data_IF_041961719460
#
_entry.id   IF_041961719460
#
_cell.length_a   1.000
_cell.length_b   1.000
_cell.length_c   1.000
_cell.angle_alpha   90.00
_cell.angle_beta   90.00
_cell.angle_gamma   90.00
#
_symmetry.space_group_name_H-M   'P 1'
#
loop_
_entity.id
_entity.type
_entity.pdbx_description
1 polymer ?
#
# COMPACT_ATOMS: atom_id res chain seq x y z
N UNK A 1 21.05 18.06 -20.32
CA UNK A 1 19.76 17.68 -19.73
C UNK A 1 19.19 16.45 -19.37
N UNK A 2 19.63 15.83 -18.36
CA UNK A 2 19.96 14.39 -17.73
C UNK A 2 18.88 14.77 -16.18
N UNK A 3 17.74 15.09 -16.13
CA UNK A 3 17.30 15.25 -14.95
C UNK A 3 15.81 14.80 -15.10
N UNK A 4 15.61 13.59 -14.79
CA UNK A 4 14.23 13.59 -15.37
C UNK A 4 13.62 11.68 -14.68
N UNK A 5 14.74 10.96 -13.97
CA UNK A 5 14.52 9.57 -14.18
C UNK A 5 15.10 9.20 -12.37
N UNK A 6 15.09 10.24 -11.66
CA UNK A 6 15.48 9.94 -9.97
C UNK A 6 13.65 10.13 -9.57
N UNK A 7 13.12 8.64 -9.73
CA UNK A 7 12.19 8.07 -8.44
C UNK A 7 12.71 7.24 -7.75
N UNK A 8 12.86 8.23 -6.79
CA UNK A 8 14.10 8.01 -5.55
C UNK A 8 13.67 6.93 -4.54
N UNK A 9 14.41 5.99 -4.40
CA UNK A 9 14.58 5.40 -3.09
C UNK A 9 14.08 6.16 -1.85
N UNK A 10 14.67 7.71 -1.68
CA UNK A 10 14.01 8.23 -0.51
C UNK A 10 12.47 8.15 -0.11
N UNK A 11 11.45 7.63 -1.28
CA UNK A 11 9.94 8.22 -0.94
C UNK A 11 9.76 7.21 -0.47
N UNK A 12 10.40 5.82 -0.23
CA UNK A 12 10.01 4.49 0.53
C UNK A 12 11.09 4.37 1.66
N UNK A 13 11.62 5.09 1.99
CA UNK A 13 12.79 4.78 3.21
C UNK A 13 12.25 5.65 4.35
N UNK A 14 12.36 4.94 5.70
CA UNK A 14 12.40 5.71 6.86
C UNK A 14 13.29 6.97 6.85
N UNK A 15 12.26 7.88 7.78
CA UNK A 15 12.93 8.39 7.58
C UNK A 15 14.84 9.10 8.22
N UNK A 16 14.71 8.03 8.67
CA UNK A 16 16.37 7.82 9.57
C UNK A 16 17.36 6.83 8.91
N UNK A 17 17.19 6.70 7.70
CA UNK A 17 18.08 5.89 6.65
C UNK A 17 18.58 6.77 5.47
N UNK A 18 20.12 6.72 5.31
CA UNK A 18 20.57 7.36 4.14
C UNK A 18 20.80 6.72 3.08
N UNK A 19 20.65 7.48 2.07
CA UNK A 19 21.18 6.43 1.01
C UNK A 19 22.38 7.62 0.32
N UNK A 20 23.10 6.28 0.15
CA UNK A 20 24.79 7.37 -0.53
C UNK A 20 24.57 6.35 -1.92
N UNK A 21 25.40 7.24 -3.14
CA UNK A 21 25.82 5.85 -4.38
C UNK A 21 26.73 5.48 -3.95
N UNK A 22 26.63 4.50 -4.97
CA UNK A 22 28.34 3.49 -5.00
C UNK A 22 28.54 3.68 -6.74
N UNK A 23 29.70 2.71 -7.06
CA UNK A 23 30.17 2.64 -8.39
C UNK A 23 29.14 2.04 -9.08
N UNK A 24 28.54 1.11 -8.29
CA UNK A 24 26.93 -0.02 -9.68
C UNK A 24 26.07 0.41 -8.97
N UNK A 25 25.99 1.05 -7.92
CA UNK A 25 24.25 1.27 -7.57
C UNK A 25 24.29 1.99 -6.22
N UNK A 26 23.58 1.80 -5.62
CA UNK A 26 23.25 2.35 -4.08
C UNK A 26 23.29 1.66 -2.60
N UNK A 27 23.77 2.29 -1.76
CA UNK A 27 23.53 1.76 -0.56
C UNK A 27 22.68 2.53 0.48
N UNK A 28 21.97 1.57 1.17
CA UNK A 28 20.99 1.92 2.43
C UNK A 28 21.68 1.91 3.16
N UNK A 29 22.14 2.85 4.47
CA UNK A 29 22.19 3.10 5.38
C UNK A 29 21.24 3.44 6.73
N UNK A 30 20.84 1.59 7.69
CA UNK A 30 20.18 1.45 8.55
C UNK A 30 20.54 2.09 9.49
N UNK A 31 19.43 2.68 10.86
CA UNK A 31 19.83 2.90 11.73
C UNK A 31 20.81 1.57 12.74
N UNK A 32 19.86 0.42 12.23
CA UNK A 32 20.20 -0.70 13.55
C UNK A 32 20.56 -2.02 12.70
N UNK A 33 20.95 -2.82 12.66
CA UNK A 33 20.69 -4.19 11.73
C UNK A 33 19.15 -4.78 11.65
N UNK A 34 18.58 -4.43 12.77
CA UNK A 34 17.08 -5.34 12.80
C UNK A 34 15.66 -4.04 11.76
N UNK A 35 16.26 -3.12 11.87
CA UNK A 35 15.63 -2.12 11.16
C UNK A 35 16.21 -2.51 9.30
N UNK A 36 17.20 -2.70 9.55
CA UNK A 36 17.59 -3.51 7.91
C UNK A 36 17.10 -4.57 7.35
N UNK A 37 17.20 -5.41 8.86
CA UNK A 37 16.88 -7.16 8.15
C UNK A 37 14.85 -6.71 7.74
N UNK A 38 14.29 -5.96 9.28
CA UNK A 38 12.82 -5.76 8.44
C UNK A 38 12.45 -5.41 7.51
N UNK A 39 13.27 -4.51 7.19
CA UNK A 39 12.81 -3.39 5.89
C UNK A 39 13.36 -4.52 4.71
N UNK A 40 14.87 -5.48 4.38
CA UNK A 40 14.69 -6.25 3.69
C UNK A 40 13.93 -7.38 3.29
N UNK A 41 13.22 -8.14 4.52
CA UNK A 41 11.92 -8.85 4.65
C UNK A 41 10.97 -8.50 4.18
N UNK A 42 10.30 -7.10 4.31
CA UNK A 42 9.50 -6.98 3.70
C UNK A 42 8.99 -5.87 2.34
N UNK A 43 10.49 -5.37 2.57
CA UNK A 43 10.31 -4.95 0.71
C UNK A 43 11.41 -5.82 -0.05
N UNK A 44 11.76 -6.77 -0.01
CA UNK A 44 12.69 -7.70 -0.87
C UNK A 44 12.41 -7.55 -2.10
N UNK A 45 11.49 -8.04 -2.38
CA UNK A 45 11.08 -7.91 -4.16
C UNK A 45 10.95 -6.41 -4.95
N UNK A 46 10.71 -5.71 -4.06
CA UNK A 46 10.87 -4.04 -4.32
C UNK A 46 12.13 -3.90 -4.66
N UNK A 47 13.21 -4.27 -3.27
CA UNK A 47 14.83 -4.17 -3.25
C UNK A 47 15.43 -4.67 -4.73
N UNK A 48 15.31 -5.83 -5.41
CA UNK A 48 14.97 -6.12 -6.74
C UNK A 48 14.90 -5.71 -7.78
N UNK A 49 13.83 -5.77 -7.82
CA UNK A 49 13.44 -4.70 -9.31
C UNK A 49 14.47 -3.22 -9.13
N UNK A 50 14.31 -2.76 -8.14
CA UNK A 50 15.01 -1.14 -7.84
C UNK A 50 16.12 -1.40 -8.04
N UNK A 51 17.10 -2.78 -7.81
CA UNK A 51 17.96 -3.44 -8.07
C UNK A 51 18.55 -3.19 -9.84
N UNK A 52 17.55 -3.85 -10.19
CA UNK A 52 17.36 -3.97 -11.79
C UNK A 52 17.99 -2.33 -12.42
N UNK A 53 17.29 -2.13 -11.97
CA UNK A 53 17.03 -0.11 -12.37
C UNK A 53 18.57 0.48 -12.44
N UNK A 54 18.91 0.38 -10.71
CA UNK A 54 20.36 0.90 -9.98
C UNK A 54 20.86 0.05 -10.48
N UNK A 55 21.42 -1.08 -10.87
CA UNK A 55 22.23 -2.02 -10.55
C UNK A 55 22.75 -3.05 -9.18
N UNK A 56 23.40 -2.27 -8.42
CA UNK A 56 23.13 -3.05 -7.10
C UNK A 56 22.12 -2.36 -5.99
N UNK A 57 21.74 -2.73 -5.10
CA UNK A 57 21.54 -1.86 -3.74
C UNK A 57 22.06 -3.07 -2.38
N UNK A 58 22.66 -2.19 -1.74
CA UNK A 58 23.98 -3.18 -0.54
C UNK A 58 22.92 -2.17 0.93
N UNK A 59 22.29 -2.82 1.71
CA UNK A 59 21.80 -2.42 3.04
C UNK A 59 22.90 -2.60 4.10
N UNK A 60 23.23 -1.44 4.82
CA UNK A 60 23.99 -1.68 5.98
C UNK A 60 23.68 -0.82 6.94
N UNK A 61 24.31 -1.21 8.24
CA UNK A 61 24.46 -0.63 9.45
C UNK A 61 25.71 0.06 10.00
N UNK A 62 25.58 0.37 11.46
CA UNK A 62 26.50 0.45 12.14
C UNK A 62 27.14 -0.76 12.92
N UNK A 63 28.34 -1.29 12.37
CA UNK A 63 29.19 -2.35 13.18
C UNK A 63 28.31 -3.63 12.26
N UNK A 64 28.25 -3.43 11.54
CA UNK A 64 27.72 -4.53 10.14
C UNK A 64 28.97 -5.45 9.59
N UNK A 65 28.70 -6.49 9.59
CA UNK A 65 30.09 -7.18 9.53
C UNK A 65 29.44 -8.02 8.04
N UNK A 66 28.61 -7.87 7.62
CA UNK A 66 28.34 -8.55 6.15
C UNK A 66 27.06 -7.57 5.27
N UNK A 67 26.82 -6.77 4.42
CA UNK A 67 26.02 -5.96 3.88
C UNK A 67 24.98 -7.15 3.33
N UNK A 68 23.77 -6.59 3.38
CA UNK A 68 22.89 -7.05 2.60
C UNK A 68 23.17 -6.98 1.33
N UNK A 69 23.09 -7.79 0.38
CA UNK A 69 23.54 -7.46 -0.93
C UNK A 69 22.50 -7.64 -1.98
N UNK A 70 22.10 -6.91 -2.72
CA UNK A 70 21.06 -7.39 -4.03
C UNK A 70 21.02 -6.65 -5.11
N UNK A 71 21.18 -7.80 -5.52
CA UNK A 71 21.77 -7.65 -7.51
C UNK A 71 20.69 -7.64 -8.41
N UNK A 72 20.63 -7.38 -9.43
CA UNK A 72 19.60 -6.81 -10.40
C UNK A 72 20.44 -8.02 -11.42
N UNK A 73 19.64 -9.20 -10.77
CA UNK A 73 19.86 -9.74 -12.83
C UNK A 73 19.43 -9.25 -13.85
N UNK A 74 20.12 -9.38 -14.64
CA UNK A 74 20.32 -8.65 -16.23
C UNK A 74 18.86 -9.41 -16.74
N UNK A 75 17.74 -9.21 -16.58
CA UNK A 75 16.24 -9.49 -17.82
C UNK A 75 16.16 -8.78 -18.77
N UNK A 76 15.81 -9.34 -20.09
CA UNK A 76 15.12 -8.66 -21.76
C UNK A 76 14.71 -7.87 -21.19
N UNK A 77 15.25 -6.69 -22.06
CA UNK A 77 14.19 -5.49 -22.55
C UNK A 77 12.83 -5.16 -21.36
N UNK A 78 13.47 -4.35 -20.75
CA UNK A 78 12.19 -3.46 -20.47
C UNK A 78 10.95 -3.15 -21.39
N UNK A 79 9.46 -3.77 -21.30
CA UNK A 79 8.96 -3.25 -21.75
C UNK A 79 8.36 -2.16 -21.67
N UNK A 80 8.51 -1.31 -22.93
CA UNK A 80 7.90 -0.12 -23.02
C UNK A 80 6.55 0.25 -21.96
N UNK A 81 7.05 1.37 -21.54
CA UNK A 81 5.46 1.90 -20.54
C UNK A 81 4.14 2.74 -21.55
N UNK A 82 3.55 1.77 -22.40
CA UNK A 82 2.25 2.23 -23.06
C UNK A 82 1.82 0.86 -23.06
N UNK A 83 1.67 0.58 -22.13
CA UNK A 83 0.63 -0.56 -21.84
C UNK A 83 -0.04 -0.05 -20.53
N UNK A 84 -1.35 0.47 -20.82
CA UNK A 84 -2.56 0.39 -19.81
C UNK A 84 -2.40 -0.62 -18.94
N UNK A 85 -2.15 -0.43 -17.62
CA UNK A 85 -2.17 -1.33 -16.43
C UNK A 85 -4.31 -2.08 -16.79
N UNK A 86 -4.36 -2.84 -16.87
CA UNK A 86 -5.32 -3.38 -17.17
C UNK A 86 -6.42 -2.70 -15.79
N UNK A 87 -7.67 -2.20 -16.56
CA UNK A 87 -8.51 -1.81 -15.74
C UNK A 87 -9.13 -2.97 -14.29
N UNK A 88 -9.13 -3.95 -14.22
CA UNK A 88 -9.07 -5.12 -13.22
C UNK A 88 -7.90 -5.87 -13.50
N UNK A 89 -7.69 -6.45 -12.41
CA UNK A 89 -6.55 -7.50 -11.68
C UNK A 89 -7.68 -8.60 -11.95
N UNK A 90 -6.79 -9.66 -12.02
CA UNK A 90 -7.24 -11.39 -12.35
C UNK A 90 -7.09 -11.83 -10.44
N UNK A 91 -8.26 -12.70 -10.34
CA UNK A 91 -7.97 -13.46 -8.97
C UNK A 91 -6.65 -14.56 -8.74
N UNK A 92 -6.37 -14.36 -9.95
CA UNK A 92 -5.10 -15.47 -9.54
C UNK A 92 -3.95 -14.74 -10.04
N UNK A 93 -3.78 -13.23 -10.53
CA UNK A 93 -2.80 -13.03 -10.59
C UNK A 93 -1.52 -12.99 -9.92
N UNK A 94 -0.45 -12.85 -10.05
CA UNK A 94 0.93 -13.50 -9.44
C UNK A 94 1.35 -11.59 -8.91
N UNK A 95 2.62 -12.29 -8.00
CA UNK A 95 2.69 -10.55 -7.71
C UNK A 95 3.02 -9.89 -8.47
N UNK A 96 3.83 -10.25 -9.66
CA UNK A 96 4.09 -9.06 -10.67
C UNK A 96 2.94 -8.14 -11.31
N UNK A 97 1.99 -9.23 -11.48
CA UNK A 97 0.45 -8.72 -12.13
C UNK A 97 -0.11 -8.04 -11.20
N UNK A 98 0.15 -7.93 -9.93
CA UNK A 98 -0.42 -6.94 -8.69
C UNK A 98 0.48 -5.59 -8.76
N UNK A 99 2.09 -5.51 -9.31
CA UNK A 99 3.15 -4.83 -8.74
C UNK A 99 2.37 -3.85 -9.84
N UNK A 100 2.14 -4.53 -10.75
CA UNK A 100 1.97 -3.50 -12.34
C UNK A 100 1.06 -3.25 -12.22
N UNK A 101 -0.23 -3.37 -12.07
CA UNK A 101 -1.60 -3.24 -11.64
C UNK A 101 -1.19 -1.53 -10.74
N UNK A 102 -1.18 -1.94 -9.49
CA UNK A 102 -0.71 -0.59 -8.52
C UNK A 102 -0.32 0.51 -8.99
N UNK A 103 1.11 0.43 -9.47
CA UNK A 103 1.81 1.03 -10.77
C UNK A 103 0.92 1.77 -11.42
N UNK A 104 -0.19 0.82 -12.12
CA UNK A 104 -0.58 1.43 -13.36
C UNK A 104 -2.25 2.57 -12.62
N UNK A 105 -2.80 2.21 -11.59
CA UNK A 105 -3.75 2.87 -10.87
C UNK A 105 -3.08 3.92 -9.85
N UNK A 106 -1.60 3.82 -10.11
CA UNK A 106 -0.68 5.31 -9.27
C UNK A 106 -0.79 5.91 -10.22
N UNK A 107 -0.42 5.68 -11.48
CA UNK A 107 -0.58 6.72 -12.87
C UNK A 107 -1.35 7.19 -13.05
N UNK A 108 -2.60 6.44 -12.80
CA UNK A 108 -3.54 7.29 -13.12
C UNK A 108 -4.41 7.97 -12.30
N UNK A 109 -3.66 8.75 -10.92
CA UNK A 109 -3.99 9.70 -9.74
C UNK A 109 -4.90 8.65 -9.06
N UNK A 110 -4.98 7.15 -8.87
CA UNK A 110 -5.26 6.30 -8.03
C UNK A 110 -5.40 5.82 -6.70
N UNK A 111 -5.94 5.87 -5.54
CA UNK A 111 -5.30 5.17 -4.11
C UNK A 111 -5.50 3.93 -4.09
N UNK A 112 -4.71 3.37 -3.99
CA UNK A 112 -4.53 1.83 -4.12
C UNK A 112 -4.39 1.48 -2.52
N UNK A 113 -5.43 0.59 -2.07
CA UNK A 113 -4.90 0.07 -0.71
C UNK A 113 -5.35 -1.56 -0.89
N UNK A 114 -4.57 -2.18 -0.02
CA UNK A 114 -4.78 -3.91 0.13
C UNK A 114 -4.66 -4.37 1.34
N UNK A 115 -5.70 -5.17 1.71
CA UNK A 115 -5.67 -5.33 2.90
C UNK A 115 -6.05 -7.38 2.86
N UNK A 116 -5.74 -7.32 3.56
CA UNK A 116 -5.54 -9.14 3.82
C UNK A 116 -7.20 -9.88 3.72
N UNK A 117 -7.47 -10.61 3.59
CA UNK A 117 -9.18 -11.03 3.97
C UNK A 117 -8.98 -11.90 4.97
N UNK A 118 -7.80 -12.56 5.51
CA UNK A 118 -7.92 -12.97 6.81
C UNK A 118 -7.59 -12.90 7.63
N UNK A 119 -6.60 -11.17 8.14
CA UNK A 119 -6.76 -10.65 8.97
C UNK A 119 -7.27 -9.55 9.16
N UNK A 120 -8.05 -9.45 7.84
CA UNK A 120 -8.46 -7.54 8.12
C UNK A 120 -7.24 -6.77 8.24
N UNK A 121 -6.01 -6.76 8.19
CA UNK A 121 -5.14 -5.96 8.31
C UNK A 121 -4.57 -5.56 6.82
N UNK A 122 -3.65 -4.03 6.52
CA UNK A 122 -3.79 -3.07 5.81
C UNK A 122 -2.15 -3.98 5.71
N UNK A 123 -2.13 -4.81 3.98
CA UNK A 123 -0.64 -4.70 3.56
C UNK A 123 -0.17 -3.64 2.63
N UNK A 124 -0.89 -2.96 2.42
CA UNK A 124 -0.16 -1.45 1.02
C UNK A 124 -1.01 -0.37 1.43
N UNK A 125 -0.39 0.91 1.42
CA UNK A 125 -1.17 1.96 0.85
C UNK A 125 -0.47 2.61 -0.15
N UNK A 126 -0.61 2.90 -1.15
CA UNK A 126 -0.16 3.77 -1.78
C UNK A 126 0.14 5.60 -1.49
N UNK A 127 1.22 5.86 -1.67
CA UNK A 127 1.60 7.20 -1.35
C UNK A 127 0.53 8.28 -1.58
N UNK A 128 -0.19 8.42 -2.78
CA UNK A 128 -1.26 9.05 -2.99
C UNK A 128 -2.64 8.98 -2.06
N UNK A 129 -2.75 8.20 -0.70
CA UNK A 129 -3.58 8.49 0.08
C UNK A 129 -3.14 9.92 1.16
N UNK A 130 -3.99 10.61 1.26
CA UNK A 130 -3.97 11.95 1.50
C UNK A 130 -4.30 12.16 3.13
N UNK A 131 -3.56 13.03 3.79
CA UNK A 131 -3.63 13.05 5.21
C UNK A 131 -5.17 13.14 5.38
N UNK A 132 -5.99 13.92 5.15
CA UNK A 132 -7.32 14.47 5.24
C UNK A 132 -8.72 13.51 5.10
N UNK A 133 -8.23 12.58 3.98
CA UNK A 133 -8.80 11.75 3.91
C UNK A 133 -8.91 10.71 4.90
N UNK A 134 -7.33 10.09 5.09
CA UNK A 134 -7.00 9.65 6.63
C UNK A 134 -7.72 9.85 7.75
N UNK A 135 -8.35 11.23 8.14
CA UNK A 135 -8.00 11.64 9.46
C UNK A 135 -6.96 11.90 10.00
N UNK A 136 -5.35 12.34 9.23
CA UNK A 136 -4.56 12.87 9.93
C UNK A 136 -3.48 11.69 9.79
N UNK A 137 -3.31 10.32 8.83
CA UNK A 137 -2.93 9.60 8.64
C UNK A 137 -2.35 9.33 7.46
N UNK A 138 -0.85 9.13 7.24
CA UNK A 138 0.28 9.13 6.45
C UNK A 138 -0.02 7.32 6.03
N UNK A 139 0.57 7.05 4.59
CA UNK A 139 0.92 5.65 3.78
C UNK A 139 1.13 4.54 4.86
N UNK A 140 2.18 4.86 6.01
CA UNK A 140 3.09 3.78 6.82
C UNK A 140 2.05 3.66 8.18
N UNK A 141 1.74 4.88 8.50
CA UNK A 141 0.35 4.68 9.52
C UNK A 141 -0.55 3.58 9.55
N UNK A 142 -0.52 3.14 8.19
CA UNK A 142 -2.28 2.25 7.71
C UNK A 142 -1.54 1.09 7.91
N UNK A 143 -0.46 0.66 7.43
CA UNK A 143 0.17 -0.33 7.33
C UNK A 143 -0.26 -0.77 8.66
N UNK A 144 -0.06 -2.58 8.37
CA UNK A 144 -0.66 -3.79 9.75
C UNK A 144 -2.25 -3.25 10.33
N UNK A 145 -2.53 -1.98 10.60
CA UNK A 145 -3.94 -1.67 10.78
C UNK A 145 -5.04 -2.86 10.43
N UNK A 146 -5.65 -2.92 11.73
CA UNK A 146 -6.74 -3.75 11.96
C UNK A 146 -8.11 -2.78 11.01
N UNK A 147 -7.94 -2.96 9.54
CA UNK A 147 -9.26 -2.60 8.73
C UNK A 147 -10.54 -2.53 9.72
N UNK A 148 -11.10 -3.97 10.17
CA UNK A 148 -12.21 -3.92 10.71
C UNK A 148 -12.91 -3.08 12.09
N UNK A 149 -11.95 -2.47 12.30
CA UNK A 149 -11.88 -1.52 13.01
C UNK A 149 -12.50 -0.58 12.82
N UNK A 150 -12.59 0.36 11.88
CA UNK A 150 -12.85 1.00 11.00
C UNK A 150 -14.46 1.11 10.68
N UNK A 151 -14.64 -0.32 10.15
CA UNK A 151 -16.25 -0.94 10.09
C UNK A 151 -17.03 -1.11 11.43
N UNK A 152 -16.62 -0.54 12.61
CA UNK A 152 -17.33 -1.19 13.75
C UNK A 152 -18.85 -0.57 13.38
N UNK A 153 -19.18 0.45 12.91
CA UNK A 153 -20.65 0.85 13.07
C UNK A 153 -21.68 0.02 11.91
N UNK A 154 -21.01 -0.88 10.94
CA UNK A 154 -21.53 -1.89 10.15
C UNK A 154 -21.98 -2.87 10.83
N UNK A 155 -21.81 -3.36 12.21
CA UNK A 155 -21.74 -4.29 13.10
C UNK A 155 -22.63 -4.20 14.23
N UNK A 156 -22.98 -2.61 13.98
CA UNK A 156 -24.06 -2.23 15.49
C UNK A 156 -25.55 -2.75 15.01
N UNK A 157 -25.99 -3.11 15.82
CA UNK A 157 -27.70 -3.22 15.64
C UNK A 157 -28.29 -1.59 15.06
N UNK A 158 -29.35 -2.01 13.92
CA UNK A 158 -30.12 -1.61 13.10
C UNK A 158 -29.22 -0.03 12.25
N UNK A 159 -27.73 -0.32 12.09
CA UNK A 159 -27.23 -0.09 11.19
C UNK A 159 -26.81 -1.19 9.81
N UNK A 160 -26.84 0.05 8.63
CA UNK A 160 -26.10 -0.81 7.46
C UNK A 160 -24.82 -1.96 7.52
N UNK A 161 -25.06 -2.80 7.33
CA UNK A 161 -23.77 -3.75 7.33
C UNK A 161 -22.99 -3.96 6.22
N UNK A 162 -22.38 -2.36 5.88
CA UNK A 162 -21.56 -2.48 4.58
C UNK A 162 -20.78 -3.25 4.64
N UNK A 163 -19.70 -3.67 5.55
CA UNK A 163 -18.72 -4.73 5.74
C UNK A 163 -19.54 -5.94 5.63
N UNK A 164 -20.30 -6.22 5.60
CA UNK A 164 -20.85 -7.77 5.34
C UNK A 164 -21.22 -8.11 3.91
N UNK A 165 -21.79 -6.74 3.03
CA UNK A 165 -22.01 -6.67 2.01
C UNK A 165 -20.96 -6.78 0.86
N UNK A 166 -20.16 -5.82 1.28
CA UNK A 166 -18.51 -5.87 0.60
C UNK A 166 -17.98 -7.33 0.74
N UNK A 167 -18.01 -8.32 2.05
CA UNK A 167 -16.96 -9.48 1.40
C UNK A 167 -17.93 -10.19 1.06
N UNK A 168 -19.24 -10.28 1.19
CA UNK A 168 -20.32 -11.14 0.46
C UNK A 168 -19.72 -11.04 -1.08
N UNK A 169 -19.69 -9.63 -1.62
CA UNK A 169 -19.62 -8.81 -2.85
C UNK A 169 -18.40 -9.71 -3.57
N UNK A 170 -17.02 -9.79 -2.89
CA UNK A 170 -16.00 -9.90 -3.15
C UNK A 170 -15.95 -11.73 -3.32
N UNK A 171 -16.19 -12.01 -2.54
CA UNK A 171 -16.63 -13.94 -2.02
C UNK A 171 -17.08 -14.20 -3.81
N UNK A 172 -17.89 -13.72 -3.41
CA UNK A 172 -18.79 -14.14 -4.81
C UNK A 172 -18.79 -13.82 -6.20
N UNK A 173 -18.24 -12.37 -6.11
CA UNK A 173 -18.16 -12.04 -7.80
C UNK A 173 -17.16 -11.16 -8.08
N UNK A 174 -15.85 -11.62 -6.76
CA UNK A 174 -14.45 -11.65 -7.56
C UNK A 174 -14.05 -10.02 -7.64
N UNK A 175 -15.02 -9.14 -6.83
CA UNK A 175 -15.13 -8.05 -7.04
C UNK A 175 -16.58 -7.18 -6.90
N UNK A 176 -16.10 -5.79 -7.05
CA UNK A 176 -17.41 -4.61 -6.90
C UNK A 176 -16.72 -3.59 -7.45
N UNK A 177 -17.39 -2.99 -8.15
CA UNK A 177 -17.53 -1.46 -8.50
C UNK A 177 -17.75 -0.49 -7.85
N UNK A 178 -17.87 1.08 -7.73
CA UNK A 178 -18.36 2.19 -7.28
C UNK A 178 -19.07 1.45 -5.90
N UNK A 179 -18.43 1.13 -5.47
CA UNK A 179 -19.22 0.17 -3.97
C UNK A 179 -19.06 1.80 -2.93
N UNK A 180 -20.28 1.95 -2.89
CA UNK A 180 -20.65 2.78 -1.55
C UNK A 180 -20.51 2.98 -0.32
N UNK A 181 -19.70 3.53 0.82
CA UNK A 181 -20.15 3.07 2.23
C UNK A 181 -19.66 4.01 3.34
N UNK A 182 -19.96 3.88 4.40
CA UNK A 182 -19.85 4.52 5.63
C UNK A 182 -18.65 3.71 6.33
N UNK A 183 -17.62 4.38 6.49
CA UNK A 183 -16.72 4.04 7.89
C UNK A 183 -16.19 5.13 8.89
N UNK A 184 -16.10 4.45 10.15
CA UNK A 184 -15.32 5.69 10.74
C UNK A 184 -13.72 5.78 10.72
N UNK A 185 -13.00 7.24 10.63
CA UNK A 185 -11.54 7.28 10.36
C UNK A 185 -10.92 6.82 11.53
N UNK A 186 -9.51 6.89 12.34
CA UNK A 186 -8.38 6.56 12.48
C UNK A 186 -9.34 8.29 13.92
N UNK A 187 -9.38 9.04 13.12
CA UNK A 187 -10.17 10.47 13.90
C UNK A 187 -11.24 9.70 14.62
N UNK A 188 -12.31 9.35 14.64
CA UNK A 188 -13.14 8.53 14.90
C UNK A 188 -14.49 9.33 14.57
N UNK A 189 -14.52 10.26 13.06
CA UNK A 189 -15.04 10.86 12.51
C UNK A 189 -15.71 9.81 11.47
N UNK A 190 -17.29 9.63 11.51
CA UNK A 190 -18.07 8.72 10.23
C UNK A 190 -17.94 9.75 9.06
N UNK A 191 -17.01 9.22 7.85
CA UNK A 191 -17.05 9.37 6.54
C UNK A 191 -17.56 8.52 5.51
N UNK A 192 -17.86 8.91 4.35
CA UNK A 192 -18.91 8.23 3.57
C UNK A 192 -17.57 8.37 2.73
N UNK A 193 -17.32 6.79 1.43
CA UNK A 193 -16.21 7.06 -0.11
C UNK A 193 -16.78 6.25 -0.85
N UNK A 194 -16.69 6.39 -1.75
CA UNK A 194 -16.94 5.33 -2.76
C UNK A 194 -15.43 4.68 -3.38
N UNK A 195 -15.41 3.19 -3.55
CA UNK A 195 -14.10 2.81 -4.37
C UNK A 195 -14.76 1.49 -4.79
N UNK A 196 -13.74 1.25 -5.59
CA UNK A 196 -13.69 -0.21 -6.84
C UNK A 196 -13.12 -1.10 -6.09
N UNK A 197 -13.23 -2.48 -5.66
CA UNK A 197 -12.57 -3.82 -5.25
C UNK A 197 -12.22 -5.14 -5.90
N UNK A 198 -11.06 -5.44 -5.83
CA UNK A 198 -10.67 -6.48 -6.59
C UNK A 198 -10.25 -7.68 -5.40
N UNK A 199 -10.90 -8.85 -5.76
CA UNK A 199 -10.08 -10.20 -4.96
C UNK A 199 -8.70 -10.37 -5.44
N UNK A 200 -7.96 -10.76 -5.14
CA UNK A 200 -6.76 -11.32 -5.45
C UNK A 200 -6.32 -12.97 -4.31
N UNK A 201 -6.21 -14.14 -4.23
CA UNK A 201 -5.87 -15.23 -4.00
C UNK A 201 -4.95 -15.34 -3.30
N UNK A 202 -3.76 -14.56 -3.67
CA UNK A 202 -2.19 -14.73 -3.22
C UNK A 202 -1.35 -13.87 -3.71
N UNK A 203 -2.07 -12.72 -3.06
CA UNK A 203 -0.88 -11.45 -2.80
C UNK A 203 -0.12 -12.02 -1.49
N UNK A 204 1.14 -12.11 -1.81
CA UNK A 204 2.29 -12.33 -0.37
C UNK A 204 1.30 -14.03 0.76
N UNK A 205 1.63 -14.63 -0.39
CA UNK A 205 0.50 -16.03 0.30
C UNK A 205 -0.90 -16.08 0.99
N UNK A 206 -1.07 -14.85 0.84
CA UNK A 206 -2.91 -14.77 1.50
C UNK A 206 -4.11 -14.56 0.80
N UNK A 207 -5.26 -14.48 0.55
CA UNK A 207 -6.20 -13.85 -0.28
C UNK A 207 -6.16 -12.27 0.30
N UNK A 208 -6.05 -11.87 -0.60
CA UNK A 208 -6.43 -10.09 -0.14
C UNK A 208 -7.72 -9.70 -1.27
N UNK A 209 -8.21 -8.17 -0.28
CA UNK A 209 -9.34 -7.52 -1.13
C UNK A 209 -7.95 -5.92 -2.07
N UNK A 210 -8.01 -5.47 -2.66
CA UNK A 210 -7.74 -4.23 -3.39
C UNK A 210 -8.41 -3.20 -3.68
N UNK A 211 -8.74 -2.51 -2.61
CA UNK A 211 -9.39 -1.50 -3.09
C UNK A 211 -8.61 -0.36 -3.75
N UNK A 212 -9.68 0.12 -5.15
CA UNK A 212 -8.91 1.78 -5.66
C UNK A 212 -10.01 2.54 -5.97
N UNK A 213 -9.78 3.72 -5.56
CA UNK A 213 -10.28 4.64 -5.13
C UNK A 213 -10.01 5.98 -5.79
N UNK A 214 -10.79 7.51 -6.48
CA UNK A 214 -10.39 8.79 -6.15
C UNK A 214 -10.07 9.15 -5.00
N UNK A 215 -8.54 10.05 -4.88
CA UNK A 215 -8.47 10.98 -4.51
C UNK A 215 -9.83 11.83 -3.37
N UNK A 216 -10.61 12.07 -4.18
CA UNK A 216 -11.82 13.08 -3.91
C UNK A 216 -13.29 12.45 -3.62
N UNK A 217 -13.11 10.77 -3.88
CA UNK A 217 -14.18 9.70 -3.08
C UNK A 217 -14.71 9.94 -2.23
N UNK A 218 -14.59 10.70 -1.57
CA UNK A 218 -14.74 10.37 0.30
C UNK A 218 -15.58 11.81 0.87
N UNK A 219 -16.19 11.94 2.23
CA UNK A 219 -16.76 12.92 2.78
C UNK A 219 -16.62 12.81 4.03
N UNK A 220 -16.74 13.90 5.09
CA UNK A 220 -17.16 13.57 6.67
C UNK A 220 -18.27 14.06 6.78
N UNK A 221 -19.53 12.45 7.03
CA UNK A 221 -20.65 12.65 6.97
C UNK A 221 -21.40 12.92 8.66
N UNK A 222 -20.35 12.86 10.04
CA UNK A 222 -20.67 12.80 11.36
C UNK A 222 -19.15 13.44 11.43
N UNK A 223 -18.53 14.42 12.68
CA UNK A 223 -17.64 14.81 13.27
C UNK A 223 -16.98 13.92 14.43
N UNK A 224 -16.04 14.02 14.72
CA UNK A 224 -15.42 12.85 15.97
C UNK A 224 -16.15 14.00 17.48
N UNK A 225 -17.35 13.02 18.23
CA UNK A 225 -17.60 13.59 18.86
C UNK A 225 -16.46 14.02 19.97
N UNK A 226 -16.29 14.89 20.18
CA UNK A 226 -15.17 16.01 21.30
C UNK A 226 -15.75 15.18 22.28
N UNK A 227 -14.39 14.55 23.23
CA UNK A 227 -15.03 13.38 24.38
C UNK A 227 -14.78 14.76 25.30
N UNK A 228 -15.03 15.98 25.06
CA UNK A 228 -15.70 17.08 26.38
C UNK A 228 -17.06 17.14 27.07
N UNK A 229 -16.77 15.59 27.46
CA UNK A 229 -18.05 15.26 28.62
C UNK A 229 -16.82 16.21 29.86
N UNK A 230 -17.23 17.54 30.07
CA UNK A 230 -16.64 17.78 31.90
C UNK A 230 -17.21 16.79 32.98
N UNK A 231 -16.23 16.38 33.51
CA UNK A 231 -16.60 15.80 35.15
C UNK A 231 -15.43 16.86 35.68
#
# INVERSE_FOLDING_TARGET
>A
MATKQKLELNDYLPSNWQVLPTANGVRLVAPNGMDAQFFYEGAREYLKLSAQTLGSIELLWDGCAQPIKVEGMASAKSPSIDSYAPSKISPDANHEAVADFIKGKKAEGLIVTITSMVSDKCLLVNDLQVFDRGGGWTGDDWIGLDFKKLWRDSFQIGKTNYYGQLVQAIERDRGISDFHYHIRRPSGALAEYSSSYHFVENFLEVPVRIAVSKVGDWRVIESATDGSETI
#
